data_IF_918743044825
#
_entry.id   IF_918743044825
#
_cell.length_a   1.000
_cell.length_b   1.000
_cell.length_c   1.000
_cell.angle_alpha   90.00
_cell.angle_beta   90.00
_cell.angle_gamma   90.00
#
_symmetry.space_group_name_H-M   'P 1'
#
loop_
_entity.id
_entity.type
_entity.pdbx_description
1 polymer ?
#
# COMPACT_ATOMS: atom_id res chain seq x y z
N UNK A 1 46.12 -8.87 -38.03
CA UNK A 1 45.90 -10.39 -38.29
C UNK A 1 45.51 -11.06 -37.40
N UNK A 2 44.33 -11.46 -36.84
CA UNK A 2 43.29 -11.69 -38.23
C UNK A 2 42.23 -12.69 -36.99
N UNK A 3 41.05 -11.98 -37.36
CA UNK A 3 39.86 -12.41 -36.72
C UNK A 3 39.35 -13.75 -36.93
N UNK A 4 38.51 -14.73 -35.95
CA UNK A 4 37.62 -15.62 -35.88
C UNK A 4 36.55 -15.53 -35.37
N UNK A 5 35.29 -15.05 -36.07
CA UNK A 5 33.92 -15.50 -35.98
C UNK A 5 33.84 -17.22 -35.48
N UNK A 6 33.19 -17.44 -34.53
CA UNK A 6 32.94 -18.67 -34.68
C UNK A 6 30.91 -18.40 -34.25
N UNK A 7 30.22 -18.52 -35.67
CA UNK A 7 29.07 -18.44 -35.69
C UNK A 7 28.61 -20.09 -35.22
N UNK A 8 27.25 -21.26 -34.25
CA UNK A 8 27.07 -22.03 -34.70
C UNK A 8 25.59 -21.92 -34.77
N UNK A 9 24.74 -21.87 -36.04
CA UNK A 9 23.59 -22.74 -36.30
C UNK A 9 23.33 -23.86 -35.82
N UNK A 10 22.17 -23.92 -34.36
CA UNK A 10 21.58 -25.11 -34.65
C UNK A 10 20.13 -25.40 -34.55
N UNK A 11 19.25 -25.46 -35.90
CA UNK A 11 17.91 -25.39 -35.69
C UNK A 11 17.33 -26.72 -35.15
N UNK A 12 16.23 -26.51 -34.90
CA UNK A 12 15.23 -27.42 -34.18
C UNK A 12 13.70 -27.18 -33.52
N UNK A 13 13.54 -26.72 -35.31
CA UNK A 13 11.58 -26.85 -35.21
C UNK A 13 11.17 -27.82 -34.90
N UNK A 14 10.15 -27.93 -34.16
CA UNK A 14 8.41 -28.88 -35.03
C UNK A 14 7.94 -29.09 -33.37
N UNK A 15 6.69 -29.12 -33.20
CA UNK A 15 5.70 -29.15 -32.01
C UNK A 15 4.93 -28.42 -31.90
N UNK A 16 3.73 -27.82 -32.89
CA UNK A 16 2.54 -27.42 -32.93
C UNK A 16 1.61 -28.23 -32.12
N UNK A 17 0.85 -28.03 -30.97
CA UNK A 17 -0.01 -28.48 -30.65
C UNK A 17 -1.38 -27.12 -30.21
N UNK A 18 -1.88 -26.94 -31.71
CA UNK A 18 -3.46 -26.25 -31.25
C UNK A 18 -4.35 -27.14 -30.92
N UNK A 19 -5.12 -26.96 -29.82
CA UNK A 19 -6.44 -27.98 -29.56
C UNK A 19 -7.09 -27.01 -30.22
N UNK A 20 -8.01 -27.19 -31.45
CA UNK A 20 -9.22 -26.94 -32.08
C UNK A 20 -9.76 -27.65 -31.68
N UNK A 21 -11.22 -27.86 -30.63
CA UNK A 21 -12.26 -28.57 -30.47
C UNK A 21 -13.37 -28.37 -31.69
N UNK A 22 -13.62 -28.98 -32.45
CA UNK A 22 -15.05 -29.20 -32.95
C UNK A 22 -15.04 -30.65 -33.53
N UNK A 23 -15.95 -31.12 -32.99
CA UNK A 23 -16.86 -32.72 -32.89
C UNK A 23 -18.38 -32.15 -32.49
N UNK A 24 -19.23 -32.17 -34.06
CA UNK A 24 -20.10 -32.53 -34.16
C UNK A 24 -20.72 -33.65 -33.62
N UNK A 25 -21.84 -34.24 -33.02
CA UNK A 25 -22.91 -35.40 -33.78
C UNK A 25 -24.01 -34.83 -33.47
N UNK A 26 -25.00 -34.67 -34.59
CA UNK A 26 -26.11 -34.44 -34.42
C UNK A 26 -26.69 -36.06 -34.57
N UNK A 27 -27.81 -36.20 -33.87
CA UNK A 27 -28.85 -37.16 -33.81
C UNK A 27 -30.16 -36.68 -33.77
N UNK A 28 -30.67 -36.36 -35.44
CA UNK A 28 -32.64 -35.64 -35.13
C UNK A 28 -33.21 -36.57 -34.78
N UNK A 29 -34.25 -37.09 -34.19
CA UNK A 29 -35.57 -37.59 -34.50
C UNK A 29 -36.89 -36.64 -34.17
N UNK A 30 -37.52 -36.25 -34.68
CA UNK A 30 -39.09 -35.41 -35.01
C UNK A 30 -39.80 -36.30 -34.08
N UNK A 31 -40.62 -36.11 -33.49
CA UNK A 31 -42.05 -36.06 -33.85
C UNK A 31 -43.09 -35.35 -32.94
N UNK A 32 -44.16 -34.53 -33.14
CA UNK A 32 -44.93 -33.87 -32.57
C UNK A 32 -46.18 -34.35 -31.88
N UNK A 33 -46.09 -34.22 -30.85
CA UNK A 33 -47.81 -33.42 -30.40
C UNK A 33 -47.90 -32.52 -29.25
N UNK A 34 -49.17 -31.88 -29.14
CA UNK A 34 -49.87 -30.92 -28.71
C UNK A 34 -50.28 -31.13 -27.21
N UNK A 35 -50.21 -29.94 -26.20
CA UNK A 35 -51.18 -29.47 -25.35
C UNK A 35 -50.54 -29.92 -23.79
N UNK A 36 -50.22 -28.44 -23.28
CA UNK A 36 -50.65 -28.70 -21.74
C UNK A 36 -50.28 -27.23 -21.40
N UNK A 37 -50.91 -26.08 -21.02
CA UNK A 37 -50.68 -25.33 -19.87
C UNK A 37 -50.27 -26.07 -18.49
N UNK A 38 -49.05 -25.22 -18.44
CA UNK A 38 -48.96 -25.62 -16.81
C UNK A 38 -47.86 -24.12 -16.42
N UNK A 39 -48.80 -23.53 -15.71
CA UNK A 39 -48.67 -22.03 -15.16
C UNK A 39 -47.11 -22.18 -14.04
N UNK A 40 -45.82 -21.72 -14.89
CA UNK A 40 -44.74 -21.96 -14.08
C UNK A 40 -44.79 -20.58 -13.48
N UNK A 41 -45.10 -21.00 -12.24
CA UNK A 41 -45.09 -20.22 -10.79
C UNK A 41 -43.44 -19.06 -10.94
N UNK A 42 -43.38 -17.89 -10.71
CA UNK A 42 -42.45 -16.73 -11.11
C UNK A 42 -40.96 -17.04 -10.17
N UNK A 43 -40.31 -17.88 -10.85
CA UNK A 43 -38.89 -18.12 -9.96
C UNK A 43 -38.78 -16.82 -9.36
N UNK A 44 -38.24 -17.05 -7.98
CA UNK A 44 -37.61 -16.30 -7.00
C UNK A 44 -36.85 -15.50 -7.98
N UNK A 45 -36.66 -14.32 -8.10
CA UNK A 45 -35.49 -13.93 -8.76
C UNK A 45 -34.44 -14.05 -7.36
N UNK A 46 -33.43 -14.89 -7.03
CA UNK A 46 -32.69 -14.95 -6.45
C UNK A 46 -32.25 -13.73 -5.83
N UNK A 47 -32.25 -13.40 -4.97
CA UNK A 47 -31.58 -12.31 -3.85
C UNK A 47 -30.65 -13.08 -3.76
N UNK A 48 -29.39 -12.08 -4.46
CA UNK A 48 -27.73 -12.24 -4.53
C UNK A 48 -27.75 -11.53 -2.85
N UNK A 49 -27.95 -13.16 -1.87
CA UNK A 49 -27.45 -12.78 -0.72
C UNK A 49 -26.30 -12.23 -0.60
N UNK A 50 -26.28 -10.37 -0.39
CA UNK A 50 -24.78 -9.86 -0.43
C UNK A 50 -23.97 -10.59 1.08
N UNK A 51 -23.73 -11.33 0.37
CA UNK A 51 -22.72 -12.02 1.36
C UNK A 51 -21.58 -11.25 1.57
N UNK A 52 -20.73 -10.60 3.09
CA UNK A 52 -20.19 -9.74 2.43
C UNK A 52 -20.50 -8.23 2.65
N UNK A 53 -20.72 -7.60 3.71
CA UNK A 53 -21.17 -6.14 3.99
C UNK A 53 -20.99 -5.99 5.54
N UNK A 54 -19.15 -5.69 5.77
CA UNK A 54 -18.98 -5.35 7.11
C UNK A 54 -19.32 -3.97 7.02
N UNK A 55 -20.49 -3.41 7.65
CA UNK A 55 -20.06 -1.94 8.37
C UNK A 55 -18.89 -1.13 8.98
N UNK A 56 -18.23 -0.31 8.50
CA UNK A 56 -17.35 0.14 9.23
C UNK A 56 -17.75 1.88 9.79
N UNK A 57 -18.11 2.15 10.73
CA UNK A 57 -18.49 3.10 11.64
C UNK A 57 -17.31 3.91 11.14
N UNK A 58 -17.51 5.45 10.86
CA UNK A 58 -16.13 6.41 10.45
C UNK A 58 -16.87 7.66 11.02
N UNK A 59 -16.55 8.27 12.16
CA UNK A 59 -16.84 9.75 12.03
C UNK A 59 -16.57 10.90 10.86
N UNK A 60 -17.13 11.46 10.26
CA UNK A 60 -17.14 12.29 8.70
C UNK A 60 -15.46 13.37 9.62
N UNK A 61 -16.87 14.41 10.75
CA UNK A 61 -15.82 15.41 11.23
C UNK A 61 -14.55 14.82 12.09
N UNK A 62 -14.78 13.76 12.75
CA UNK A 62 -13.38 13.58 13.51
C UNK A 62 -12.19 13.28 12.58
N UNK A 63 -12.77 12.76 10.67
CA UNK A 63 -11.68 12.33 9.86
C UNK A 63 -11.59 12.76 9.01
N UNK A 64 -11.69 14.53 8.86
CA UNK A 64 -12.19 14.93 7.94
C UNK A 64 -11.47 15.96 7.03
N UNK A 65 -9.96 16.23 7.59
CA UNK A 65 -8.66 16.48 6.92
C UNK A 65 -7.80 15.35 5.93
N UNK A 66 -7.97 14.33 7.09
CA UNK A 66 -7.71 13.28 6.30
C UNK A 66 -8.05 12.46 5.34
N UNK A 67 -9.92 12.81 5.50
CA UNK A 67 -10.74 12.51 3.93
C UNK A 67 -10.62 13.56 3.01
N UNK A 68 -9.53 15.15 3.07
CA UNK A 68 -9.95 16.10 2.30
C UNK A 68 -8.85 15.67 1.66
N UNK A 69 -7.47 15.62 2.15
CA UNK A 69 -6.17 14.75 1.78
C UNK A 69 -6.09 13.91 0.69
N UNK A 70 -6.83 12.72 1.43
CA UNK A 70 -7.11 11.16 0.19
C UNK A 70 -7.79 11.67 -0.89
N UNK A 71 -8.53 12.83 -0.91
CA UNK A 71 -9.13 12.83 -2.23
C UNK A 71 -8.02 13.63 -3.62
N UNK A 72 -7.01 13.76 -2.46
CA UNK A 72 -5.87 14.68 -3.45
C UNK A 72 -4.23 14.31 -4.18
N UNK A 73 -4.54 13.25 -2.90
CA UNK A 73 -2.95 12.41 -3.24
C UNK A 73 -3.16 11.90 -4.58
N UNK A 74 -1.77 11.85 -5.51
CA UNK A 74 -1.98 11.61 -6.23
C UNK A 74 -2.01 9.71 -6.85
N UNK A 75 -2.46 9.63 -7.99
CA UNK A 75 -2.47 8.22 -8.22
C UNK A 75 -1.43 7.48 -8.04
N UNK A 76 -0.65 7.72 -8.42
CA UNK A 76 0.79 7.14 -7.92
C UNK A 76 1.11 6.69 -7.00
N UNK A 77 0.75 7.28 -5.52
CA UNK A 77 0.58 6.82 -4.67
C UNK A 77 0.12 5.66 -4.04
N UNK A 78 -0.94 4.96 -5.01
CA UNK A 78 -1.42 4.02 -5.12
C UNK A 78 -1.40 3.14 -6.13
N UNK A 79 -0.32 2.70 -6.53
CA UNK A 79 0.31 2.16 -7.87
C UNK A 79 0.00 0.36 -7.70
N UNK A 80 0.09 -0.23 -6.24
CA UNK A 80 -0.59 -1.28 -6.22
C UNK A 80 -1.57 -1.76 -5.85
N UNK A 81 -2.80 -0.53 -5.83
CA UNK A 81 -4.13 -0.64 -5.35
C UNK A 81 -4.76 -0.32 -6.31
N UNK A 82 -4.87 0.11 -7.62
CA UNK A 82 -5.60 0.59 -8.66
C UNK A 82 -7.15 1.69 -7.75
N UNK A 83 -6.75 2.36 -6.88
CA UNK A 83 -7.58 3.00 -6.41
C UNK A 83 -7.67 4.38 -6.55
N UNK A 84 -8.71 4.41 -7.98
CA UNK A 84 -8.57 5.77 -8.86
C UNK A 84 -8.95 7.02 -8.01
N UNK A 85 -8.59 8.30 -8.31
CA UNK A 85 -9.00 9.16 -7.73
C UNK A 85 -10.44 9.58 -7.56
N UNK A 86 -11.20 8.79 -8.63
CA UNK A 86 -12.82 9.41 -9.09
C UNK A 86 -13.21 8.45 -7.46
N UNK A 87 -13.03 7.19 -7.34
CA UNK A 87 -13.00 5.88 -5.98
C UNK A 87 -12.87 7.00 -4.69
N UNK A 88 -11.72 7.51 -4.89
CA UNK A 88 -12.23 8.21 -3.13
C UNK A 88 -12.69 9.09 -3.49
N UNK A 89 -13.06 9.62 -3.81
CA UNK A 89 -13.67 10.53 -4.08
C UNK A 89 -15.30 10.49 -3.41
N UNK A 90 -15.60 9.55 -4.50
CA UNK A 90 -17.27 8.74 -4.34
C UNK A 90 -17.34 8.64 -2.84
N UNK A 91 -15.79 7.60 -2.27
CA UNK A 91 -15.56 6.99 -0.97
C UNK A 91 -15.88 8.15 0.15
N UNK A 92 -15.28 9.30 -0.37
CA UNK A 92 -15.21 10.35 0.68
C UNK A 92 -16.22 11.08 1.21
N UNK A 93 -16.97 10.99 -0.16
CA UNK A 93 -18.39 11.69 0.05
C UNK A 93 -19.90 10.92 0.55
N UNK A 94 -19.88 9.22 0.33
CA UNK A 94 -20.08 8.33 0.86
C UNK A 94 -20.04 8.69 2.24
N UNK A 95 -18.87 8.27 3.13
CA UNK A 95 -18.56 8.83 4.40
C UNK A 95 -19.08 9.99 4.82
N UNK A 96 -19.04 11.12 4.18
CA UNK A 96 -19.65 12.30 4.83
C UNK A 96 -21.15 12.53 4.89
N UNK A 97 -21.93 11.74 4.04
CA UNK A 97 -22.94 11.87 4.09
C UNK A 97 -23.70 10.57 5.24
N UNK A 98 -22.92 9.31 5.34
CA UNK A 98 -23.38 8.60 5.98
C UNK A 98 -22.85 7.83 7.64
N UNK A 99 -21.67 8.63 7.79
CA UNK A 99 -20.73 8.05 8.64
C UNK A 99 -20.21 6.68 9.04
N UNK A 100 -20.32 6.46 8.35
CA UNK A 100 -19.93 5.10 7.55
C UNK A 100 -19.37 4.19 6.35
N UNK A 101 -18.77 3.05 6.15
CA UNK A 101 -18.53 2.64 4.50
C UNK A 101 -18.96 0.79 4.32
N UNK A 102 -19.81 0.40 3.51
CA UNK A 102 -19.83 -0.65 3.45
C UNK A 102 -18.59 -1.66 2.27
N UNK A 103 -17.73 -2.52 3.44
CA UNK A 103 -16.76 -3.13 2.38
C UNK A 103 -17.53 -3.99 1.45
N UNK A 104 -17.85 -4.15 0.34
CA UNK A 104 -18.33 -5.17 -0.08
C UNK A 104 -17.80 -5.77 -1.36
N UNK A 105 -16.25 -5.78 -1.02
CA UNK A 105 -15.46 -6.45 -2.29
C UNK A 105 -15.03 -7.66 -1.51
N UNK A 106 -14.89 -8.69 -2.66
CA UNK A 106 -14.64 -10.41 -2.47
C UNK A 106 -13.18 -10.62 -2.36
N UNK A 107 -12.49 -9.77 -2.20
CA UNK A 107 -11.42 -9.65 -2.46
C UNK A 107 -10.26 -9.00 -1.29
N UNK A 108 -11.06 -8.21 -0.07
CA UNK A 108 -10.81 -8.01 0.87
C UNK A 108 -9.69 -6.43 0.45
N UNK A 109 -10.70 -5.54 -0.02
CA UNK A 109 -9.83 -4.17 -0.11
C UNK A 109 -10.28 -3.67 1.39
N UNK A 110 -9.71 -4.09 2.44
CA UNK A 110 -10.43 -3.58 3.91
C UNK A 110 -9.53 -2.52 4.41
N UNK A 111 -10.39 -1.85 4.20
CA UNK A 111 -10.19 -0.38 4.94
C UNK A 111 -9.75 -0.87 6.22
N UNK A 112 -8.59 -1.19 6.78
CA UNK A 112 -8.35 -2.31 7.95
C UNK A 112 -8.62 -0.69 9.32
N UNK A 113 -8.39 0.53 8.98
CA UNK A 113 -8.55 1.23 10.36
C UNK A 113 -8.71 2.70 9.30
N UNK A 114 -9.26 3.79 9.83
CA UNK A 114 -9.25 4.92 9.60
C UNK A 114 -9.28 5.91 11.04
N UNK A 115 -8.31 6.68 11.27
CA UNK A 115 -8.18 7.27 12.57
C UNK A 115 -7.78 8.96 12.17
N UNK A 116 -8.27 9.87 13.25
CA UNK A 116 -7.61 11.74 12.57
C UNK A 116 -6.50 11.59 11.68
N UNK A 117 -5.50 11.02 11.84
CA UNK A 117 -4.21 10.95 11.67
C UNK A 117 -3.82 10.14 10.40
N UNK A 118 -4.64 8.69 10.41
CA UNK A 118 -3.74 7.81 9.54
C UNK A 118 -5.29 6.71 9.27
N UNK A 119 -4.91 6.79 7.57
CA UNK A 119 -5.37 5.30 7.34
C UNK A 119 -4.85 4.25 6.64
N UNK A 120 -5.47 3.35 6.58
CA UNK A 120 -4.76 1.99 6.33
C UNK A 120 -5.66 1.11 5.53
N UNK A 121 -5.15 0.55 4.43
CA UNK A 121 -5.80 -0.34 3.31
C UNK A 121 -5.07 -1.67 3.29
N UNK A 122 -5.38 -2.47 3.68
CA UNK A 122 -4.71 -3.70 3.66
C UNK A 122 -5.31 -4.89 2.16
N UNK A 123 -4.54 -5.62 1.79
CA UNK A 123 -5.12 -6.82 0.58
C UNK A 123 -4.32 -7.81 1.36
N UNK A 124 -4.28 -9.38 1.06
CA UNK A 124 -3.81 -10.19 1.00
C UNK A 124 -2.33 -10.39 1.21
N UNK A 125 -1.59 -9.44 0.58
CA UNK A 125 0.08 -9.43 0.70
C UNK A 125 0.26 -7.68 0.53
N UNK A 126 -0.41 -6.62 1.38
CA UNK A 126 -0.44 -5.84 1.11
C UNK A 126 -0.30 -4.87 1.96
N UNK A 127 0.51 -3.91 1.92
CA UNK A 127 -0.87 -2.73 2.75
C UNK A 127 -0.24 -1.62 2.57
N UNK A 128 -1.28 -0.57 2.36
CA UNK A 128 -1.02 0.80 1.91
C UNK A 128 -1.47 1.73 3.28
N UNK A 129 -0.63 2.91 3.56
CA UNK A 129 -0.94 3.94 4.46
C UNK A 129 -1.23 5.61 3.67
N UNK A 130 -2.26 6.35 4.41
CA UNK A 130 -1.49 7.46 4.20
C UNK A 130 -1.71 8.18 5.34
N UNK A 131 -0.82 9.09 6.02
CA UNK A 131 -0.79 9.73 7.52
C UNK A 131 -0.21 11.01 7.16
N UNK A 132 -1.10 11.56 8.29
CA UNK A 132 -0.72 13.44 8.16
C UNK A 132 -0.57 13.87 9.53
N UNK A 133 0.60 14.61 9.58
CA UNK A 133 1.26 15.42 10.52
C UNK A 133 0.62 16.77 10.50
N UNK A 134 0.35 17.10 11.83
CA UNK A 134 -0.19 18.97 11.53
C UNK A 134 0.57 19.86 12.79
N UNK A 135 1.31 20.61 11.78
CA UNK A 135 1.76 21.55 12.50
C UNK A 135 1.23 23.19 12.60
N UNK A 136 0.24 23.53 12.07
CA UNK A 136 -0.71 24.76 12.39
C UNK A 136 -2.22 24.11 11.67
N UNK A 137 -3.17 24.78 11.44
CA UNK A 137 -4.49 25.11 11.22
C UNK A 137 -4.74 24.31 9.85
N UNK A 138 -3.89 24.67 9.01
CA UNK A 138 -3.68 24.12 7.87
C UNK A 138 -2.55 24.55 6.80
N UNK A 139 -1.47 23.46 7.56
CA UNK A 139 -0.16 23.02 7.07
C UNK A 139 0.22 21.70 7.87
N UNK A 140 0.40 20.80 6.73
CA UNK A 140 0.73 19.65 7.14
C UNK A 140 1.58 18.64 6.15
N UNK A 141 2.46 17.79 7.11
CA UNK A 141 2.97 16.61 6.66
C UNK A 141 2.23 15.68 6.16
N UNK A 142 2.31 15.50 4.91
CA UNK A 142 1.71 14.10 4.22
C UNK A 142 2.90 12.98 4.02
N UNK A 143 2.29 11.77 4.16
CA UNK A 143 2.80 10.92 3.94
C UNK A 143 2.10 9.81 3.80
N UNK A 144 2.45 9.01 2.04
CA UNK A 144 2.12 7.44 1.92
C UNK A 144 2.80 6.65 2.28
N UNK A 145 3.02 5.43 2.45
CA UNK A 145 3.78 4.18 1.90
C UNK A 145 2.55 3.13 1.60
N UNK A 146 3.11 2.69 0.13
CA UNK A 146 2.35 1.27 -0.35
C UNK A 146 3.96 0.09 0.05
N UNK A 147 3.44 -0.40 0.48
CA UNK A 147 3.91 -1.71 1.26
C UNK A 147 3.54 -3.07 0.50
N UNK A 148 4.62 -3.65 -0.99
CA UNK A 148 4.25 -4.93 -1.31
C UNK A 148 5.23 -5.70 -0.82
N UNK A 149 5.27 -6.58 -0.75
CA UNK A 149 6.55 -7.83 -0.06
C UNK A 149 7.75 -7.12 0.79
N UNK A 150 8.28 -6.87 0.57
CA UNK A 150 9.72 -6.20 1.76
C UNK A 150 9.63 -5.46 0.47
N UNK A 151 9.12 -4.23 -0.04
CA UNK A 151 9.19 -2.90 -0.90
C UNK A 151 8.55 -1.95 0.16
N UNK A 152 8.80 -0.57 -0.20
CA UNK A 152 8.07 0.11 0.29
C UNK A 152 8.10 1.34 -0.58
N UNK A 153 6.80 1.71 -1.01
CA UNK A 153 6.97 3.11 -1.71
C UNK A 153 6.59 4.43 -0.76
N UNK A 154 7.45 4.91 -0.36
CA UNK A 154 6.90 6.20 0.35
C UNK A 154 6.85 7.53 -0.73
N UNK A 155 5.91 7.98 -0.67
CA UNK A 155 5.59 9.42 -1.22
C UNK A 155 5.29 10.68 -0.11
N UNK A 156 5.70 11.35 -0.45
CA UNK A 156 5.91 12.64 0.91
C UNK A 156 5.32 13.74 0.20
N UNK A 157 4.26 14.92 0.80
CA UNK A 157 3.81 15.88 0.30
C UNK A 157 3.52 17.03 1.36
N UNK A 158 3.77 18.55 1.34
CA UNK A 158 3.62 19.48 2.17
C UNK A 158 1.56 19.91 1.67
N UNK A 159 0.83 19.79 2.92
CA UNK A 159 -0.24 20.33 2.51
C UNK A 159 -0.47 21.47 3.43
N UNK A 160 -0.43 22.25 2.19
CA UNK A 160 -0.39 23.93 2.81
C UNK A 160 -1.62 24.73 2.13
N UNK A 161 -2.08 25.32 2.78
CA UNK A 161 -3.46 26.10 2.21
C UNK A 161 -4.84 25.30 1.18
N UNK A 162 -4.84 24.03 1.43
CA UNK A 162 -5.41 22.77 0.31
C UNK A 162 -4.53 23.00 -0.76
N UNK A 163 -3.67 23.20 -0.87
CA UNK A 163 -2.30 22.48 -1.88
C UNK A 163 -1.66 22.01 -1.20
N UNK A 164 -1.72 20.73 -2.06
CA UNK A 164 -0.90 19.36 -2.07
C UNK A 164 0.29 19.60 -2.94
N UNK A 165 1.56 19.79 -2.16
CA UNK A 165 3.01 19.99 -3.30
C UNK A 165 3.77 18.88 -2.76
N UNK A 166 4.78 17.51 -3.71
CA UNK A 166 5.61 17.22 -3.61
C UNK A 166 6.52 17.41 -2.70
N UNK A 167 7.11 16.76 -1.59
CA UNK A 167 8.80 16.98 -1.00
C UNK A 167 9.32 15.89 -0.68
N UNK A 168 9.97 15.98 0.04
CA UNK A 168 11.44 14.69 0.31
C UNK A 168 11.92 14.32 1.79
N UNK A 169 11.20 12.89 2.34
CA UNK A 169 11.67 12.28 3.61
C UNK A 169 12.67 13.35 4.26
N UNK A 170 13.87 13.59 3.29
CA UNK A 170 14.58 14.39 4.01
C UNK A 170 14.82 15.66 4.93
N UNK A 171 13.89 16.48 4.11
CA UNK A 171 13.51 18.05 4.20
C UNK A 171 12.65 17.99 5.69
N UNK A 172 12.45 16.74 6.50
CA UNK A 172 11.56 16.45 7.92
C UNK A 172 11.77 16.09 8.58
N UNK A 173 12.79 14.38 8.19
CA UNK A 173 13.92 13.93 8.94
C UNK A 173 15.19 14.06 9.55
N UNK A 174 15.62 14.78 8.39
CA UNK A 174 16.95 14.70 8.26
C UNK A 174 17.69 13.80 7.29
N UNK A 175 19.19 13.49 7.66
CA UNK A 175 19.51 12.31 7.09
C UNK A 175 19.51 11.09 7.86
N UNK A 176 18.34 10.70 7.76
CA UNK A 176 18.02 9.59 8.98
C UNK A 176 18.98 8.46 9.03
N UNK A 177 19.53 7.78 7.55
CA UNK A 177 20.36 6.58 7.71
C UNK A 177 21.74 7.24 8.52
N UNK A 178 22.26 8.29 8.42
CA UNK A 178 23.56 8.51 9.05
C UNK A 178 23.18 9.05 9.84
N UNK A 179 22.03 9.13 10.53
CA UNK A 179 21.98 9.38 12.31
C UNK A 179 22.17 7.88 12.91
N UNK A 180 21.97 6.89 12.12
CA UNK A 180 22.34 5.39 12.69
C UNK A 180 23.81 5.39 12.81
N UNK A 181 25.03 5.79 12.27
CA UNK A 181 25.95 5.26 11.94
C UNK A 181 27.11 5.81 13.51
N UNK A 182 27.65 4.99 13.92
CA UNK A 182 28.31 5.60 14.82
C UNK A 182 29.83 5.98 14.23
N UNK A 183 30.07 5.59 13.50
CA UNK A 183 31.37 6.06 12.27
C UNK A 183 30.77 6.38 10.76
N UNK A 184 31.30 7.52 9.72
CA UNK A 184 31.18 7.81 8.87
C UNK A 184 32.10 6.33 7.52
N UNK A 185 32.88 5.24 8.04
CA UNK A 185 33.61 4.79 7.13
C UNK A 185 32.76 3.72 6.36
N UNK A 186 33.54 3.49 5.25
CA UNK A 186 33.17 3.11 3.75
C UNK A 186 32.23 1.94 3.65
N UNK A 187 32.80 0.73 4.77
CA UNK A 187 31.86 -0.43 5.16
C UNK A 187 30.64 -0.39 6.23
N UNK A 188 30.89 0.90 6.81
CA UNK A 188 29.61 0.88 7.50
C UNK A 188 28.02 1.58 6.93
N UNK A 189 29.08 2.78 5.72
CA UNK A 189 27.74 3.03 4.91
C UNK A 189 27.39 2.14 3.96
N UNK A 190 27.96 1.38 3.51
CA UNK A 190 27.69 0.21 2.74
C UNK A 190 26.79 -0.79 3.07
N UNK A 191 27.15 -1.09 4.86
CA UNK A 191 26.48 -1.98 5.46
C UNK A 191 25.12 -1.89 5.48
N UNK A 192 24.68 0.15 5.58
CA UNK A 192 23.29 0.41 5.66
C UNK A 192 22.16 0.07 4.21
N UNK A 193 23.62 0.44 3.04
CA UNK A 193 22.85 0.52 1.68
C UNK A 193 22.46 -0.63 1.40
N UNK A 194 22.86 -1.95 1.63
CA UNK A 194 22.73 -2.68 1.50
C UNK A 194 20.99 -3.46 2.26
N UNK A 195 21.48 -2.71 3.04
CA UNK A 195 20.54 -3.42 4.25
C UNK A 195 18.99 -2.25 3.79
N UNK A 196 18.77 -1.05 2.84
CA UNK A 196 17.75 -0.08 2.90
C UNK A 196 16.63 -0.95 2.31
N UNK A 197 16.22 -1.64 2.11
CA UNK A 197 15.06 -2.59 2.14
C UNK A 197 14.34 -3.27 3.29
N UNK A 198 15.15 -3.31 4.28
CA UNK A 198 15.24 -4.19 5.21
C UNK A 198 14.27 -2.91 6.19
N UNK A 199 14.03 -1.55 6.10
CA UNK A 199 13.19 -0.87 7.01
C UNK A 199 12.09 -0.86 6.81
N UNK A 200 11.68 -1.08 7.55
CA UNK A 200 9.85 -0.42 8.26
C UNK A 200 9.58 0.59 8.82
N UNK A 201 8.68 1.54 8.62
CA UNK A 201 8.32 2.82 8.71
C UNK A 201 6.90 2.69 8.85
N UNK A 202 6.94 3.26 10.47
CA UNK A 202 5.43 3.25 11.22
C UNK A 202 5.34 4.33 11.32
N UNK A 203 3.81 4.93 10.85
CA UNK A 203 3.74 6.53 10.70
C UNK A 203 1.86 6.47 11.31
N UNK A 204 2.04 5.46 12.16
CA UNK A 204 0.23 5.25 13.05
C UNK A 204 0.07 6.47 13.52
N UNK A 205 1.19 6.80 14.83
CA UNK A 205 1.15 7.88 15.98
C UNK A 205 1.55 9.09 14.77
N UNK A 206 0.23 10.01 15.87
CA UNK A 206 -0.10 11.30 15.45
C UNK A 206 1.18 12.55 16.06
N UNK A 207 2.13 11.90 16.48
CA UNK A 207 3.57 12.75 16.89
C UNK A 207 4.17 12.05 17.00
N UNK A 208 4.61 11.29 16.36
CA UNK A 208 5.69 10.01 16.31
C UNK A 208 5.90 9.45 15.09
N UNK A 209 7.06 9.11 14.88
CA UNK A 209 7.17 8.05 13.87
C UNK A 209 8.46 7.08 13.91
N UNK A 210 8.43 5.97 14.07
CA UNK A 210 9.54 4.81 14.29
C UNK A 210 10.15 4.41 12.78
N UNK A 211 11.34 4.29 12.32
CA UNK A 211 11.53 3.70 11.84
C UNK A 211 12.71 2.95 12.08
N UNK A 212 12.61 1.26 11.30
CA UNK A 212 13.38 0.85 12.46
C UNK A 212 13.58 -0.67 11.26
N UNK A 213 15.21 -1.35 10.87
CA UNK A 213 15.23 -2.32 10.43
C UNK A 213 14.87 -3.28 10.95
N UNK A 214 14.32 -4.60 9.99
CA UNK A 214 14.10 -6.25 11.29
C UNK A 214 15.13 -6.93 10.21
N UNK A 215 16.47 -6.48 9.59
CA UNK A 215 17.36 -7.64 9.17
C UNK A 215 18.29 -7.17 10.46
N UNK A 216 19.13 -5.30 10.55
CA UNK A 216 20.33 -5.52 11.40
C UNK A 216 19.78 -5.44 12.32
N UNK A 217 21.15 -6.47 13.07
CA UNK A 217 20.61 -6.73 14.40
C UNK A 217 22.07 -6.30 15.47
N UNK A 218 22.01 -6.50 17.01
CA UNK A 218 23.23 -5.54 17.61
C UNK A 218 24.47 -6.28 17.40
N UNK A 219 24.00 -8.03 17.46
CA UNK A 219 25.71 -8.95 17.33
C UNK A 219 26.35 -8.57 15.87
N UNK A 220 25.57 -8.58 14.78
CA UNK A 220 26.48 -8.13 13.56
C UNK A 220 26.44 -6.63 13.41
N UNK A 221 26.03 -5.47 14.10
CA UNK A 221 26.08 -4.07 13.60
C UNK A 221 27.13 -3.32 14.28
N UNK A 222 27.18 -3.68 15.57
CA UNK A 222 27.22 -2.87 16.83
C UNK A 222 28.36 -1.79 16.43
N UNK A 223 29.68 -2.58 15.47
CA UNK A 223 30.32 -2.19 15.25
C UNK A 223 30.86 -0.80 14.54
N UNK A 224 29.33 -0.68 13.68
CA UNK A 224 28.89 0.24 12.75
C UNK A 224 27.88 0.88 13.23
N UNK A 225 27.11 0.52 14.25
CA UNK A 225 25.81 1.49 13.80
C UNK A 225 25.27 1.40 15.63
N UNK A 226 24.78 3.05 15.82
CA UNK A 226 24.10 3.14 16.96
C UNK A 226 22.78 2.57 17.44
N UNK A 227 22.26 1.79 16.50
CA UNK A 227 21.14 1.43 16.78
C UNK A 227 20.61 0.69 15.48
N UNK A 228 19.23 -0.38 15.34
CA UNK A 228 18.84 -0.77 14.05
C UNK A 228 17.66 0.30 13.86
N UNK A 229 17.25 1.17 15.34
CA UNK A 229 15.76 1.94 15.04
C UNK A 229 15.38 3.40 15.34
N UNK A 230 14.88 4.30 14.84
CA UNK A 230 15.16 5.78 14.95
C UNK A 230 13.65 6.26 15.83
N UNK A 231 13.39 6.75 16.72
CA UNK A 231 12.27 7.14 16.89
C UNK A 231 12.36 8.93 16.72
N UNK A 232 11.67 9.33 16.27
CA UNK A 232 11.23 10.89 15.95
C UNK A 232 10.23 11.41 16.50
N UNK A 233 10.08 12.53 17.09
CA UNK A 233 9.00 13.22 17.38
C UNK A 233 8.69 14.43 16.62
N UNK A 234 7.51 14.77 16.58
CA UNK A 234 6.86 15.98 16.28
C UNK A 234 7.60 17.17 16.43
N UNK A 235 8.33 18.21 15.85
CA UNK A 235 8.50 19.71 16.42
C UNK A 235 7.73 20.64 15.50
N UNK A 236 6.81 21.19 16.40
CA UNK A 236 5.86 21.99 15.68
C UNK A 236 6.19 23.29 15.20
N UNK A 237 6.92 23.69 16.26
CA UNK A 237 7.99 24.88 15.87
C UNK A 237 9.12 25.24 14.98
N UNK A 238 9.42 23.98 14.73
CA UNK A 238 10.69 23.72 13.46
C UNK A 238 10.11 23.56 12.29
N UNK A 239 9.24 22.81 12.27
CA UNK A 239 8.14 22.41 11.02
C UNK A 239 8.79 21.12 10.83
N UNK A 240 9.71 20.22 11.60
CA UNK A 240 9.82 19.19 11.70
C UNK A 240 9.76 18.15 12.29
N UNK A 241 10.59 16.95 12.31
CA UNK A 241 11.24 15.95 13.28
C UNK A 241 12.21 15.48 13.87
N UNK A 242 12.22 15.32 15.13
CA UNK A 242 13.83 15.71 15.84
C UNK A 242 14.06 14.12 16.77
N UNK A 243 14.79 13.59 16.48
CA UNK A 243 15.20 12.45 16.87
C UNK A 243 15.44 12.14 18.37
N UNK A 244 14.21 11.24 19.25
CA UNK A 244 14.58 11.42 20.22
C UNK A 244 15.10 10.57 20.84
N UNK A 245 15.42 9.26 20.02
CA UNK A 245 15.95 7.88 20.33
C UNK A 245 16.65 6.75 19.16
N UNK A 246 17.58 6.48 19.42
CA UNK A 246 18.20 5.64 18.29
C UNK A 246 18.48 3.95 19.25
N UNK A 247 18.08 3.25 18.83
CA UNK A 247 18.20 2.26 19.76
C UNK A 247 18.22 0.69 19.18
N UNK A 248 18.83 -0.25 19.81
CA UNK A 248 18.48 -1.65 19.39
C UNK A 248 16.37 -2.65 19.71
N UNK A 249 16.27 -2.28 18.53
CA UNK A 249 15.00 -3.11 18.67
C UNK A 249 15.39 -4.66 18.43
N UNK A 250 15.09 -5.35 19.47
CA UNK A 250 14.78 -6.78 19.01
C UNK A 250 14.39 -7.45 17.92
N UNK A 251 14.42 -7.95 16.89
CA UNK A 251 13.63 -8.69 16.07
C UNK A 251 12.94 -9.98 16.96
N UNK A 252 11.35 -9.86 16.97
CA UNK A 252 10.70 -10.77 17.60
C UNK A 252 10.28 -11.97 16.49
N UNK A 253 11.34 -12.66 15.99
CA UNK A 253 11.48 -13.42 15.18
C UNK A 253 11.84 -14.83 15.48
N UNK A 254 11.52 -15.53 16.80
CA UNK A 254 12.03 -16.68 16.79
C UNK A 254 11.05 -18.03 16.40
#
# INVERSE_FOLDING_TARGET
MTNYKITLFLLLSLGFFSCDSKIKSNTKIVETENTKTMISDPVPEVEEKNQYADTISINYLENKKLLEILKLVPESTMGSWEWSKKEREKTVEFIEKNNFIVDTTEMYNTIKYIQPNTIGIQVVDGFWTLSIYQFDENDFFVVTNDMVGDGNDIQTFNFINNKLTPTKMINWFGEFYTNLLLNNSTDCIQLLEENLLTFEYDFSDENMVEISSWLLNKNEADHCLKGNSINYKLNKSKRTFEVTKIHWKENTTE
#
